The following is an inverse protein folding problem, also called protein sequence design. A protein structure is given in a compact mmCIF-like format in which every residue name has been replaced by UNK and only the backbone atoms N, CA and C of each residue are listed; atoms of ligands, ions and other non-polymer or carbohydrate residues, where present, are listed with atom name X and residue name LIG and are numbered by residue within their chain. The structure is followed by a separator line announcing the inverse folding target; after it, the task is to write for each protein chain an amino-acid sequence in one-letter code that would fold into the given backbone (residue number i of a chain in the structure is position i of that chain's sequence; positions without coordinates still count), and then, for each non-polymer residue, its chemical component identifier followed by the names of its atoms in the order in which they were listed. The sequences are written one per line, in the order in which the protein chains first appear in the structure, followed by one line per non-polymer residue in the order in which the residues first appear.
data_IF_354722467319
#
_entry.id   IF_354722467319
#
_cell.length_a   1.000
_cell.length_b   1.000
_cell.length_c   1.000
_cell.angle_alpha   90.00
_cell.angle_beta   90.00
_cell.angle_gamma   90.00
#
_symmetry.space_group_name_H-M   'P 1'
#
loop_
_entity.id
_entity.type
_entity.pdbx_description
1 polymer ?
#
# COMPACT_ATOMS: atom_id res chain seq x y z
N UNK A 1 30.70 -34.31 15.40
CA UNK A 1 29.56 -33.94 15.12
C UNK A 1 29.55 -32.40 16.00
N UNK A 2 29.26 -31.79 15.02
CA UNK A 2 29.17 -30.00 15.39
C UNK A 2 27.83 -29.48 15.10
N UNK A 3 26.84 -29.58 16.03
CA UNK A 3 25.45 -29.37 15.92
C UNK A 3 25.85 -27.67 15.64
N UNK A 4 24.74 -27.25 14.59
CA UNK A 4 24.68 -26.33 13.42
C UNK A 4 23.82 -25.51 14.44
N UNK A 5 24.25 -24.74 15.33
CA UNK A 5 22.57 -23.86 15.79
C UNK A 5 22.36 -22.99 14.86
N UNK A 6 21.09 -23.93 14.15
CA UNK A 6 20.24 -22.52 13.10
C UNK A 6 19.13 -22.15 14.02
N UNK A 7 19.74 -21.21 14.97
CA UNK A 7 18.09 -20.47 15.01
C UNK A 7 18.89 -19.15 15.31
N UNK A 8 17.97 -17.85 14.79
CA UNK A 8 17.68 -16.69 15.36
C UNK A 8 18.27 -15.35 14.20
N UNK A 9 19.41 -16.29 13.29
CA UNK A 9 19.69 -15.39 12.02
C UNK A 9 18.92 -14.81 10.69
N UNK A 10 17.97 -15.83 10.28
CA UNK A 10 17.43 -15.77 9.14
C UNK A 10 16.59 -14.76 9.18
N UNK A 11 15.48 -14.20 10.71
CA UNK A 11 14.64 -13.69 10.02
C UNK A 11 15.11 -12.05 10.62
N UNK A 12 16.11 -12.15 11.24
CA UNK A 12 16.79 -10.41 11.17
C UNK A 12 17.45 -10.35 10.38
N UNK A 13 17.92 -11.09 9.27
CA UNK A 13 19.01 -10.58 8.27
C UNK A 13 17.50 -10.58 6.85
N UNK A 14 16.54 -11.14 6.78
CA UNK A 14 15.05 -10.85 5.48
C UNK A 14 14.86 -9.40 6.17
N UNK A 15 14.41 -9.45 7.34
CA UNK A 15 14.19 -7.89 7.68
C UNK A 15 14.79 -6.47 6.74
N UNK A 16 16.23 -7.01 7.23
CA UNK A 16 17.34 -6.10 6.91
C UNK A 16 17.79 -5.77 5.28
N UNK A 17 17.69 -7.16 4.39
CA UNK A 17 17.49 -6.89 3.03
C UNK A 17 16.27 -6.68 2.31
N UNK A 18 14.91 -6.81 2.46
CA UNK A 18 13.58 -6.11 2.36
C UNK A 18 14.03 -4.73 2.22
N UNK A 19 14.39 -3.93 3.41
CA UNK A 19 14.67 -2.85 3.83
C UNK A 19 15.94 -2.04 2.86
N UNK A 20 16.82 -2.68 2.77
CA UNK A 20 17.50 -2.57 1.98
C UNK A 20 17.56 -2.21 0.20
N UNK A 21 16.37 -3.08 0.29
CA UNK A 21 16.37 -3.46 -1.34
C UNK A 21 15.32 -2.41 -1.57
N UNK A 22 14.62 -1.94 -0.70
CA UNK A 22 13.18 -1.34 -0.84
C UNK A 22 14.04 0.60 -0.76
N UNK A 23 14.78 0.66 0.11
CA UNK A 23 15.37 2.17 0.07
C UNK A 23 16.29 2.41 -0.81
N UNK A 24 16.54 1.85 -1.83
CA UNK A 24 17.44 1.55 -3.11
C UNK A 24 16.49 1.90 -4.19
N UNK A 25 15.40 2.20 -4.32
CA UNK A 25 13.73 1.79 -5.30
C UNK A 25 13.61 3.28 -5.23
N UNK A 26 14.11 4.35 -6.35
CA UNK A 26 13.58 5.42 -6.65
C UNK A 26 12.09 5.42 -7.15
N UNK A 27 11.75 4.50 -7.55
CA UNK A 27 10.30 4.58 -8.98
C UNK A 27 9.76 3.72 -7.30
N UNK A 28 9.72 3.10 -6.90
CA UNK A 28 8.68 2.80 -6.25
C UNK A 28 8.15 4.06 -5.10
N UNK A 29 9.49 5.12 -4.56
CA UNK A 29 8.97 5.50 -3.40
C UNK A 29 7.95 7.08 -4.65
N UNK A 30 8.67 6.92 -5.94
CA UNK A 30 7.77 7.94 -6.48
C UNK A 30 6.17 7.65 -6.93
N UNK A 31 6.09 6.23 -7.07
CA UNK A 31 5.04 5.61 -7.34
C UNK A 31 3.83 5.51 -5.94
N UNK A 32 4.25 5.57 -4.92
CA UNK A 32 3.65 5.63 -3.80
C UNK A 32 3.51 7.18 -3.42
N UNK A 33 4.26 8.26 -3.44
CA UNK A 33 4.03 9.35 -3.63
C UNK A 33 3.12 9.75 -4.63
N UNK A 34 3.13 9.21 -5.89
CA UNK A 34 1.95 9.59 -6.84
C UNK A 34 0.40 9.07 -6.30
N UNK A 35 0.42 7.90 -5.36
CA UNK A 35 -0.92 7.57 -4.89
C UNK A 35 -0.98 8.16 -3.92
N UNK A 36 -0.26 8.46 -2.77
CA UNK A 36 -0.99 9.66 -2.07
C UNK A 36 -1.42 11.33 -2.30
N UNK A 37 -0.82 11.46 -3.51
CA UNK A 37 -1.28 12.69 -3.87
C UNK A 37 -2.49 12.97 -4.91
N UNK A 38 -2.78 11.34 -5.66
CA UNK A 38 -4.43 10.84 -6.15
C UNK A 38 -4.87 10.69 -4.94
N UNK A 39 -4.46 10.32 -3.97
CA UNK A 39 -5.70 9.98 -2.33
C UNK A 39 -6.07 11.53 -2.11
N UNK A 40 -5.21 12.62 -1.98
CA UNK A 40 -5.61 13.94 -1.88
C UNK A 40 -6.12 14.46 -2.56
N UNK A 41 -5.97 14.60 -4.15
CA UNK A 41 -6.90 15.07 -5.26
C UNK A 41 -8.57 13.95 -5.04
N UNK A 42 -8.58 12.77 -4.70
CA UNK A 42 -9.61 12.38 -4.52
C UNK A 42 -10.34 12.78 -3.36
N UNK A 43 -9.98 13.52 -2.49
CA UNK A 43 -10.12 14.05 -1.59
C UNK A 43 -11.08 15.31 -1.52
N UNK A 44 -10.30 16.02 -2.66
CA UNK A 44 -10.64 17.50 -3.38
C UNK A 44 -12.22 17.68 -3.59
N UNK A 45 -12.76 15.92 -4.35
CA UNK A 45 -13.78 16.09 -4.77
C UNK A 45 -15.06 16.08 -4.18
N UNK A 46 -14.96 15.75 -2.75
CA UNK A 46 -15.64 16.35 -1.77
C UNK A 46 -16.02 17.66 -1.39
N UNK A 47 -15.04 18.28 -1.44
CA UNK A 47 -14.68 19.63 -1.28
C UNK A 47 -15.68 20.44 -2.55
N UNK A 48 -15.40 19.77 -3.82
CA UNK A 48 -16.58 20.49 -4.66
C UNK A 48 -17.96 20.04 -4.38
N UNK A 49 -17.79 18.86 -4.39
CA UNK A 49 -19.74 18.71 -4.07
C UNK A 49 -20.01 19.26 -3.08
N UNK A 50 -19.40 19.73 -1.87
CA UNK A 50 -19.85 21.34 -1.36
C UNK A 50 -20.07 21.87 -1.77
N UNK A 51 -19.10 23.20 -2.35
CA UNK A 51 -19.36 24.34 -3.47
C UNK A 51 -20.19 24.23 -3.91
N UNK A 52 -20.48 23.19 -4.97
CA UNK A 52 -21.30 22.65 -5.43
C UNK A 52 -22.76 23.05 -4.86
N UNK A 53 -23.07 21.97 -3.95
CA UNK A 53 -24.01 22.07 -2.73
C UNK A 53 -24.61 23.58 -2.06
N UNK A 54 -23.24 24.42 -1.46
CA UNK A 54 -23.80 25.70 -1.43
C UNK A 54 -23.84 26.90 -2.82
N UNK A 55 -23.40 26.54 -3.93
CA UNK A 55 -23.93 27.55 -5.13
C UNK A 55 -25.36 26.84 -4.81
N UNK A 56 -25.65 25.94 -5.22
CA UNK A 56 -27.33 25.57 -5.05
C UNK A 56 -28.20 26.29 -3.85
N UNK A 57 -27.68 26.29 -3.05
CA UNK A 57 -28.10 26.73 -1.74
C UNK A 57 -28.67 28.28 -1.93
N UNK A 58 -27.77 29.09 -2.49
CA UNK A 58 -27.63 29.96 -2.56
C UNK A 58 -28.64 30.86 -3.22
N UNK A 59 -29.43 29.92 -4.16
CA UNK A 59 -30.85 30.49 -5.45
C UNK A 59 -30.32 31.61 -5.99
N UNK A 60 -29.06 31.99 -6.02
CA UNK A 60 -28.41 32.90 -7.37
C UNK A 60 -28.38 31.92 -8.37
N UNK A 61 -28.89 31.46 -9.31
CA UNK A 61 -28.20 31.00 -10.31
C UNK A 61 -27.23 31.77 -11.20
N UNK A 62 -25.65 31.78 -11.34
CA UNK A 62 -25.26 32.77 -12.14
C UNK A 62 -24.89 31.53 -12.99
N UNK A 63 -24.51 31.93 -14.63
CA UNK A 63 -24.34 30.76 -15.63
C UNK A 63 -22.80 31.06 -15.45
N UNK A 64 -22.03 32.01 -15.69
CA UNK A 64 -20.60 32.24 -15.30
C UNK A 64 -19.69 31.66 -13.88
N UNK A 65 -20.49 31.52 -12.91
CA UNK A 65 -20.01 31.04 -11.82
C UNK A 65 -20.50 29.23 -12.21
N UNK A 66 -20.98 28.63 -12.54
CA UNK A 66 -21.45 27.41 -12.95
C UNK A 66 -20.35 27.30 -14.11
N UNK A 67 -19.99 27.73 -14.80
CA UNK A 67 -19.31 27.57 -15.96
C UNK A 67 -17.93 27.31 -15.27
N UNK A 68 -17.47 28.25 -14.63
CA UNK A 68 -16.36 27.90 -13.49
C UNK A 68 -15.79 26.98 -12.48
N UNK A 69 -16.69 26.66 -11.94
CA UNK A 69 -16.86 25.50 -10.91
C UNK A 69 -17.08 24.35 -12.00
N UNK A 70 -17.43 24.36 -13.26
CA UNK A 70 -17.42 22.95 -14.16
C UNK A 70 -16.15 22.75 -14.55
N UNK A 71 -15.47 24.28 -15.06
CA UNK A 71 -14.19 24.17 -15.43
C UNK A 71 -12.94 23.53 -14.47
N UNK A 72 -13.35 23.84 -13.22
CA UNK A 72 -12.10 23.58 -12.20
C UNK A 72 -12.35 22.02 -11.82
N UNK A 73 -13.94 21.75 -11.83
CA UNK A 73 -13.88 20.53 -11.73
C UNK A 73 -13.40 19.17 -12.63
N UNK A 74 -13.60 19.63 -14.36
CA UNK A 74 -12.86 19.30 -15.10
C UNK A 74 -11.35 19.15 -15.12
N UNK A 75 -10.66 20.41 -14.93
CA UNK A 75 -9.12 20.64 -14.33
C UNK A 75 -8.90 19.59 -13.46
N UNK A 76 -9.74 19.32 -12.21
CA UNK A 76 -8.92 18.46 -11.14
C UNK A 76 -8.95 17.05 -11.33
N UNK A 77 -10.27 16.37 -12.15
CA UNK A 77 -10.20 15.82 -13.07
C UNK A 77 -9.28 15.13 -13.71
N UNK A 78 -8.83 15.69 -15.04
CA UNK A 78 -7.92 15.66 -16.29
C UNK A 78 -6.30 15.57 -15.18
N UNK A 79 -6.43 16.49 -13.88
CA UNK A 79 -4.83 16.40 -13.21
C UNK A 79 -4.60 15.00 -12.65
N UNK A 80 -6.05 14.55 -11.64
CA UNK A 80 -6.04 13.30 -11.35
C UNK A 80 -5.42 12.24 -12.34
N UNK A 81 -6.40 12.23 -13.87
CA UNK A 81 -5.55 11.36 -14.82
C UNK A 81 -3.97 11.00 -14.93
N UNK A 82 -3.70 12.00 -14.82
CA UNK A 82 -1.96 12.10 -15.29
C UNK A 82 -1.38 11.70 -14.04
N UNK A 83 -1.77 12.45 -12.70
CA UNK A 83 -0.96 11.77 -11.75
C UNK A 83 -1.03 10.39 -11.03
N UNK A 84 -2.32 9.95 -11.49
CA UNK A 84 -2.84 8.22 -11.03
C UNK A 84 -1.95 7.74 -12.28
N UNK A 85 -2.32 8.10 -13.50
CA UNK A 85 -1.24 7.29 -14.59
C UNK A 85 0.28 7.17 -14.26
N UNK A 86 0.77 8.37 -13.69
CA UNK A 86 2.24 8.30 -13.89
C UNK A 86 2.40 8.03 -12.50
N UNK A 87 2.29 8.08 -10.91
CA UNK A 87 2.22 7.01 -9.80
C UNK A 87 1.89 5.83 -9.74
N UNK A 88 0.68 5.15 -10.89
CA UNK A 88 0.72 3.54 -11.36
C UNK A 88 1.12 2.98 -11.43
N UNK A 89 2.02 3.63 -12.77
CA UNK A 89 3.07 3.07 -13.92
C UNK A 89 4.89 2.74 -12.96
N UNK A 90 4.74 3.90 -11.90
CA UNK A 90 5.68 4.19 -11.62
C UNK A 90 5.85 2.48 -9.96
N UNK A 91 5.15 2.94 -9.80
CA UNK A 91 4.21 1.88 -8.72
C UNK A 91 4.72 0.29 -9.23
N UNK A 92 4.08 0.51 -10.36
CA UNK A 92 4.04 -1.03 -10.72
C UNK A 92 5.91 -1.55 -11.36
N UNK A 93 6.48 -0.31 -11.84
CA UNK A 93 7.73 -0.44 -11.96
C UNK A 93 8.71 -0.82 -11.23
N UNK A 94 8.19 -0.15 -9.59
CA UNK A 94 9.45 -0.04 -8.94
C UNK A 94 8.98 -1.34 -8.00
N UNK A 95 7.81 -2.05 -7.65
CA UNK A 95 7.40 -3.18 -7.46
C UNK A 95 8.17 -4.31 -7.71
N UNK A 96 7.69 -4.18 -9.08
CA UNK A 96 8.88 -5.32 -9.63
C UNK A 96 10.06 -5.61 -10.05
N UNK A 97 10.72 -4.73 -9.90
CA UNK A 97 12.09 -4.34 -9.69
C UNK A 97 12.81 -5.18 -8.09
N UNK A 98 11.74 -4.55 -7.24
CA UNK A 98 11.61 -5.25 -6.06
C UNK A 98 12.30 -6.29 -6.01
N UNK A 99 11.04 -6.90 -6.39
CA UNK A 99 10.62 -8.28 -6.70
C UNK A 99 11.62 -9.02 -7.55
N UNK A 100 12.20 -8.61 -8.69
CA UNK A 100 13.25 -9.27 -9.38
C UNK A 100 14.55 -9.40 -8.69
N UNK A 101 14.64 -8.63 -7.97
CA UNK A 101 15.75 -8.42 -6.46
C UNK A 101 16.08 -9.33 -5.84
N UNK A 102 14.98 -9.32 -4.67
CA UNK A 102 14.46 -10.84 -4.21
C UNK A 102 14.82 -12.00 -4.91
N UNK A 103 14.45 -12.08 -6.22
CA UNK A 103 14.58 -13.84 -7.08
C UNK A 103 15.88 -14.07 -7.18
N UNK A 104 16.89 -12.91 -7.63
CA UNK A 104 18.15 -13.16 -7.69
C UNK A 104 18.69 -13.37 -6.41
N UNK A 105 18.29 -12.46 -5.72
CA UNK A 105 19.17 -13.18 -4.20
C UNK A 105 19.13 -14.36 -3.82
N UNK A 106 18.07 -14.56 -3.90
CA UNK A 106 17.51 -15.82 -3.53
C UNK A 106 17.68 -16.88 -4.13
N UNK A 107 18.11 -16.85 -5.51
CA UNK A 107 18.78 -17.44 -6.72
C UNK A 107 19.88 -17.90 -6.24
N UNK A 108 20.92 -16.95 -6.14
CA UNK A 108 21.98 -16.64 -5.67
C UNK A 108 22.65 -17.24 -4.04
N UNK A 109 21.53 -17.63 -3.33
CA UNK A 109 21.47 -17.79 -2.23
C UNK A 109 21.70 -19.29 -2.31
N UNK A 110 20.73 -19.79 -2.94
CA UNK A 110 20.59 -21.30 -3.21
C UNK A 110 21.77 -22.05 -4.11
N UNK A 111 22.45 -21.37 -4.68
CA UNK A 111 23.89 -22.00 -5.78
C UNK A 111 24.57 -22.27 -4.39
N UNK A 112 24.30 -21.42 -3.13
CA UNK A 112 25.64 -21.71 -2.53
C UNK A 112 25.21 -22.82 -1.52
N UNK A 113 23.91 -23.27 -1.51
CA UNK A 113 23.51 -24.60 -0.57
C UNK A 113 24.23 -25.87 -1.15
N UNK A 114 24.67 -26.94 -0.31
CA UNK A 114 25.40 -27.89 -0.62
C UNK A 114 24.13 -28.93 -1.16
N UNK A 115 24.66 -29.55 -2.67
CA UNK A 115 23.36 -30.64 -3.14
C UNK A 115 23.06 -31.32 -2.47
N UNK A 116 23.68 -32.01 -0.97
CA UNK A 116 23.43 -32.77 -0.07
C UNK A 116 22.19 -32.42 0.87
N UNK A 117 22.06 -31.08 0.66
CA UNK A 117 20.76 -30.69 1.11
C UNK A 117 19.52 -30.65 0.99
N UNK A 118 19.82 -30.90 -0.52
CA UNK A 118 18.61 -30.67 -1.53
C UNK A 118 18.00 -31.85 -1.44
N UNK A 119 16.49 -32.56 -0.12
CA UNK A 119 15.34 -33.53 -0.29
C UNK A 119 14.42 -33.37 -1.82
N UNK A 120 13.83 -33.84 -1.73
CA UNK A 120 12.90 -33.59 -2.88
C UNK A 120 11.47 -33.07 -2.48
N UNK A 121 11.23 -32.92 -1.03
CA UNK A 121 10.25 -32.22 -0.58
C UNK A 121 10.96 -30.74 -0.44
N UNK A 122 12.33 -30.79 0.13
CA UNK A 122 12.73 -29.65 0.37
C UNK A 122 12.91 -28.61 -1.30
N UNK A 123 13.18 -29.47 -2.33
CA UNK A 123 13.45 -28.60 -3.53
C UNK A 123 11.90 -27.79 -3.67
N UNK A 124 10.94 -28.73 -3.81
CA UNK A 124 9.30 -27.86 -3.77
C UNK A 124 9.38 -26.83 -2.78
N UNK A 125 9.51 -26.59 -1.94
CA UNK A 125 9.13 -25.50 -0.90
C UNK A 125 10.21 -24.59 -1.29
N UNK A 126 11.30 -24.88 -2.01
CA UNK A 126 12.33 -23.83 -2.28
C UNK A 126 11.55 -22.65 -3.91
N UNK A 127 11.50 -24.15 -4.36
CA UNK A 127 10.71 -23.51 -6.35
C UNK A 127 9.36 -22.42 -5.14
N UNK A 128 8.51 -23.00 -4.64
CA UNK A 128 7.28 -22.38 -3.99
C UNK A 128 7.27 -21.12 -3.67
N UNK A 129 8.53 -21.16 -2.45
CA UNK A 129 9.18 -19.69 -2.06
C UNK A 129 9.63 -18.46 -2.84
N UNK A 130 10.29 -19.08 -3.76
CA UNK A 130 10.59 -18.20 -5.16
C UNK A 130 9.50 -17.80 -5.77
N UNK A 131 8.29 -18.88 -6.40
CA UNK A 131 8.06 -18.53 -7.12
C UNK A 131 6.21 -17.63 -6.21
N UNK A 132 5.96 -18.65 -5.76
CA UNK A 132 4.67 -17.97 -5.17
C UNK A 132 4.53 -17.14 -4.22
N UNK A 133 5.48 -17.08 -2.87
CA UNK A 133 5.50 -16.08 -1.82
C UNK A 133 6.46 -14.77 -2.50
N UNK A 134 7.48 -14.58 -3.62
CA UNK A 134 7.90 -13.53 -4.22
C UNK A 134 6.69 -12.89 -4.87
N UNK A 135 6.22 -13.48 -5.60
CA UNK A 135 4.82 -13.05 -6.43
C UNK A 135 3.86 -12.33 -5.53
N UNK A 136 3.56 -12.85 -4.37
CA UNK A 136 2.59 -12.54 -3.31
C UNK A 136 3.27 -11.29 -2.10
N UNK A 137 4.25 -11.01 -2.23
CA UNK A 137 4.98 -10.12 -1.86
C UNK A 137 4.97 -8.71 -3.54
N UNK A 138 5.64 -9.25 -3.86
CA UNK A 138 5.24 -8.12 -5.28
C UNK A 138 3.89 -7.39 -5.27
N UNK A 139 2.36 -8.50 -5.45
CA UNK A 139 1.58 -8.28 -5.00
C UNK A 139 1.03 -7.04 -4.11
N UNK A 140 1.66 -7.25 -3.30
CA UNK A 140 1.63 -6.23 -1.48
C UNK A 140 2.47 -4.79 -2.12
N UNK A 141 3.18 -5.19 -2.92
CA UNK A 141 4.11 -3.76 -3.19
C UNK A 141 3.60 -2.98 -4.26
N UNK A 142 2.78 -3.66 -5.13
CA UNK A 142 2.33 -3.09 -6.37
C UNK A 142 1.01 -2.25 -5.87
N UNK A 143 0.63 -2.94 -5.39
CA UNK A 143 -0.78 -2.71 -5.08
C UNK A 143 -1.43 -2.03 -3.64
N UNK A 144 -0.78 -2.82 -2.96
CA UNK A 144 -1.10 -3.14 -1.45
C UNK A 144 -0.99 -1.45 -0.35
N UNK A 145 0.01 -2.00 -1.03
CA UNK A 145 1.40 -0.23 0.02
C UNK A 145 0.30 0.83 -1.26
N UNK A 146 0.24 0.67 -2.12
CA UNK A 146 -0.08 2.31 -2.93
C UNK A 146 -1.63 2.69 -2.19
N UNK A 147 -2.64 1.49 -2.83
CA UNK A 147 -3.70 1.76 -1.89
C UNK A 147 -3.96 1.97 -0.38
N UNK A 148 -3.36 1.85 0.65
CA UNK A 148 -3.35 2.03 2.39
C UNK A 148 -2.80 3.50 2.02
N UNK A 149 -1.60 4.35 1.45
CA UNK A 149 -1.20 5.46 1.33
C UNK A 149 -1.93 6.22 1.08
N UNK A 150 -2.92 5.52 -0.42
CA UNK A 150 -4.14 6.50 -0.85
C UNK A 150 -5.37 6.86 0.50
N UNK A 151 -5.70 6.28 0.86
CA UNK A 151 -6.74 5.67 1.94
C UNK A 151 -6.63 6.49 3.08
N UNK A 152 -5.06 6.52 3.56
CA UNK A 152 -5.06 7.33 4.67
C UNK A 152 -4.70 8.74 4.22
N UNK A 153 -4.30 9.28 3.05
CA UNK A 153 -4.16 10.58 2.65
C UNK A 153 -5.39 11.37 1.93
N UNK A 154 -6.55 10.16 1.87
CA UNK A 154 -7.98 10.54 1.39
C UNK A 154 -8.81 10.69 2.40
N UNK A 155 -8.23 10.24 4.14
CA UNK A 155 -8.82 10.41 5.49
C UNK A 155 -8.26 11.42 5.93
N UNK A 156 -6.67 11.61 6.25
CA UNK A 156 -6.77 12.74 6.80
C UNK A 156 -7.09 14.38 6.11
N UNK A 157 -7.26 13.75 4.22
CA UNK A 157 -7.62 15.41 3.91
C UNK A 157 -8.99 15.82 4.02
N UNK A 158 -9.81 14.71 4.59
CA UNK A 158 -11.24 14.93 4.36
C UNK A 158 -11.85 15.13 6.07
N UNK A 159 -10.62 14.61 7.11
CA UNK A 159 -11.13 15.02 8.01
C UNK A 159 -10.59 16.91 8.44
N UNK A 160 -9.48 16.96 8.31
CA UNK A 160 -9.24 18.29 7.61
C UNK A 160 -10.28 19.25 7.30
N UNK A 161 -10.43 18.90 5.89
CA UNK A 161 -11.40 19.36 5.57
C UNK A 161 -12.62 19.68 6.37
N UNK A 162 -13.75 18.56 6.84
CA UNK A 162 -14.45 18.78 7.55
C UNK A 162 -14.32 19.56 8.96
N UNK A 163 -13.26 19.44 9.36
CA UNK A 163 -12.60 20.56 10.65
C UNK A 163 -12.99 21.78 10.34
N UNK A 164 -12.39 22.16 8.92
CA UNK A 164 -12.43 23.52 8.71
C UNK A 164 -14.12 24.42 8.64
N UNK A 165 -14.98 23.44 8.16
CA UNK A 165 -16.30 23.79 7.49
C UNK A 165 -17.30 23.57 8.92
N UNK A 166 -16.72 22.53 10.19
CA UNK A 166 -17.66 22.42 11.35
C UNK A 166 -16.62 21.46 11.95
N UNK A 167 -16.05 21.93 13.21
CA UNK A 167 -15.46 21.49 13.81
C UNK A 167 -15.60 20.36 14.85
N UNK A 168 -17.25 20.55 15.20
CA UNK A 168 -17.88 19.01 16.55
C UNK A 168 -17.69 17.95 14.98
N UNK A 169 -17.98 18.16 13.88
CA UNK A 169 -18.45 16.90 12.90
C UNK A 169 -16.68 16.53 12.01
N UNK A 170 -15.49 17.49 12.16
CA UNK A 170 -14.40 16.61 12.29
C UNK A 170 -14.14 15.81 13.21
N UNK A 171 -14.07 16.20 14.70
CA UNK A 171 -14.10 15.42 15.74
C UNK A 171 -14.87 14.61 16.46
N UNK A 172 -16.05 13.88 15.30
CA UNK A 172 -16.55 12.52 15.16
C UNK A 172 -16.00 12.19 14.52
N UNK A 173 -15.64 12.42 13.39
CA UNK A 173 -14.85 11.90 11.90
C UNK A 173 -13.16 11.69 12.62
N UNK A 174 -12.65 11.91 13.00
CA UNK A 174 -11.63 11.64 13.90
C UNK A 174 -11.31 10.37 14.69
N UNK A 175 -12.68 10.78 15.85
CA UNK A 175 -12.91 10.26 16.91
C UNK A 175 -13.28 8.86 16.33
N UNK A 176 -14.05 8.39 14.74
CA UNK A 176 -14.16 7.12 14.39
C UNK A 176 -13.20 6.65 13.50
N UNK A 177 -12.32 7.16 13.15
CA UNK A 177 -11.27 7.01 12.74
C UNK A 177 -10.12 6.02 13.45
N UNK A 178 -9.85 6.90 14.68
CA UNK A 178 -9.56 6.25 15.89
C UNK A 178 -9.79 5.17 16.10
N UNK A 179 -11.06 4.98 16.41
CA UNK A 179 -12.26 3.64 16.64
C UNK A 179 -11.60 2.34 16.15
N UNK A 180 -11.13 2.75 14.65
CA UNK A 180 -11.06 1.97 13.49
C UNK A 180 -9.62 1.65 13.93
N UNK A 181 -8.28 1.76 14.87
CA UNK A 181 -7.10 1.16 14.78
C UNK A 181 -7.30 -0.05 15.74
N UNK A 182 -7.84 0.20 16.61
CA UNK A 182 -7.77 -1.28 17.83
C UNK A 182 -8.37 -2.64 16.98
N UNK A 183 -9.95 -2.52 16.00
CA UNK A 183 -10.31 -3.35 15.30
C UNK A 183 -9.19 -3.76 14.24
N UNK A 184 -8.51 -2.80 13.88
CA UNK A 184 -7.52 -3.17 12.99
C UNK A 184 -6.35 -4.42 13.57
N UNK A 185 -5.80 -3.95 14.75
CA UNK A 185 -5.25 -4.32 15.07
C UNK A 185 -5.55 -6.01 15.88
N UNK A 186 -6.90 -5.71 16.65
CA UNK A 186 -7.27 -7.41 16.48
C UNK A 186 -7.23 -8.29 15.79
N UNK A 187 -7.94 -7.44 14.35
CA UNK A 187 -8.12 -8.25 12.91
C UNK A 187 -6.72 -9.04 12.96
N UNK A 188 -5.77 -8.28 12.46
CA UNK A 188 -4.15 -8.56 12.69
C UNK A 188 -3.53 -9.30 13.76
N UNK A 189 -4.16 -9.92 14.85
CA UNK A 189 -3.81 -10.61 15.54
C UNK A 189 -3.97 -11.74 14.97
N UNK A 190 -5.54 -11.54 14.80
CA UNK A 190 -6.57 -12.86 14.27
C UNK A 190 -5.71 -13.27 13.19
N UNK A 191 -5.30 -12.55 12.09
CA UNK A 191 -5.16 -12.93 11.31
C UNK A 191 -3.60 -14.10 11.39
N UNK A 192 -2.52 -13.33 12.35
CA UNK A 192 -1.35 -13.57 12.46
C UNK A 192 -1.59 -15.22 13.14
N UNK A 193 -2.64 -15.87 14.02
CA UNK A 193 -2.84 -16.53 14.89
C UNK A 193 -3.80 -17.60 13.53
N UNK A 194 -4.37 -18.11 13.08
CA UNK A 194 -4.80 -18.34 11.87
C UNK A 194 -4.14 -18.74 10.80
N UNK A 195 -2.71 -18.29 10.68
CA UNK A 195 -2.06 -18.03 9.40
C UNK A 195 -1.15 -18.88 9.70
N UNK A 196 -0.50 -18.80 11.19
CA UNK A 196 0.25 -19.72 12.10
C UNK A 196 -0.12 -21.64 11.95
N UNK A 197 -1.49 -21.24 12.75
CA UNK A 197 -2.31 -22.69 12.86
C UNK A 197 -2.16 -23.57 11.24
N UNK A 198 -2.96 -22.57 9.97
CA UNK A 198 -2.62 -23.07 9.06
C UNK A 198 -1.21 -23.70 8.38
N UNK A 199 -0.21 -22.99 8.96
CA UNK A 199 1.13 -23.57 8.67
C UNK A 199 1.46 -24.85 9.32
N UNK A 200 1.31 -24.90 10.77
CA UNK A 200 1.06 -26.21 11.51
C UNK A 200 0.94 -27.26 10.30
N UNK A 201 -0.21 -27.59 10.14
CA UNK A 201 -1.73 -28.30 9.35
C UNK A 201 -0.90 -28.64 8.40
N UNK A 202 -0.33 -27.82 7.51
CA UNK A 202 0.17 -28.42 6.19
C UNK A 202 1.80 -27.96 6.49
N UNK A 203 2.12 -28.48 7.40
CA UNK A 203 3.78 -29.39 7.92
C UNK A 203 3.82 -30.79 8.30
N UNK A 204 2.52 -31.07 8.74
CA UNK A 204 1.99 -32.46 8.96
C UNK A 204 1.64 -33.24 7.74
#
# INVERSE_FOLDING_TARGET
MREYKVNGSIGAEEGGLGHEVLKKNRNFYIGVAGTVLEGMLSGSLFMLLYAVMQFLWSGQFDMDQALVLTGVIAGIFLLRILIYSYGYTKAQIGGAEVSRNIRLFMGDHLKRIPLSRFTQGQTGDYINTITSDVNNYEKILTHKIGDLAKSFALSIMLIVFVMTVYVPAGLILLAADLLLIPGLWLSFRMVRKYGQEKNDICAE
#
